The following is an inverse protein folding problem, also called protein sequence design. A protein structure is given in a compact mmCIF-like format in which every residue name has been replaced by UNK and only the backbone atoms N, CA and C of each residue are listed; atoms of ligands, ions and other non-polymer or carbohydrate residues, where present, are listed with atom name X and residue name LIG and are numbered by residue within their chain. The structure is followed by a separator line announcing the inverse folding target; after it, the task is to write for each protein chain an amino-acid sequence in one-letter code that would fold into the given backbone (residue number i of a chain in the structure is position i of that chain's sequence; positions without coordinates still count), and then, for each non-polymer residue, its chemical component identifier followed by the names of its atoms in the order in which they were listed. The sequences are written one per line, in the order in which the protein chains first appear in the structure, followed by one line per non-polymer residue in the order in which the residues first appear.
data_IF_422248664519
#
_entry.id   IF_422248664519
#
_cell.length_a   1.000
_cell.length_b   1.000
_cell.length_c   1.000
_cell.angle_alpha   90.00
_cell.angle_beta   90.00
_cell.angle_gamma   90.00
#
_symmetry.space_group_name_H-M   'P 1'
#
loop_
_entity.id
_entity.type
_entity.pdbx_description
1 polymer ?
#
# COMPACT_ATOMS: atom_id res chain seq x y z
N UNK A 1 17.25 -53.70 39.90
CA UNK A 1 16.97 -52.16 40.35
C UNK A 1 17.25 -51.54 39.70
N UNK A 2 16.30 -50.67 39.28
CA UNK A 2 15.22 -49.99 38.29
C UNK A 2 16.45 -48.51 38.23
N UNK A 3 16.24 -48.11 36.92
CA UNK A 3 16.44 -46.57 36.34
C UNK A 3 16.05 -46.14 36.96
N UNK A 4 17.33 -44.60 37.80
CA UNK A 4 16.73 -43.19 37.29
C UNK A 4 17.30 -42.14 36.00
N UNK A 5 16.75 -42.65 35.20
CA UNK A 5 16.44 -41.47 33.76
C UNK A 5 16.55 -40.19 34.68
N UNK A 6 17.27 -39.47 35.38
CA UNK A 6 17.08 -37.83 35.23
C UNK A 6 16.63 -37.30 33.45
N UNK A 7 15.32 -37.24 33.79
CA UNK A 7 14.39 -36.25 32.64
C UNK A 7 14.81 -35.05 33.60
N UNK A 8 15.46 -34.52 33.35
CA UNK A 8 15.49 -32.57 33.54
C UNK A 8 13.87 -32.30 32.47
N UNK A 9 13.01 -32.56 32.74
CA UNK A 9 12.21 -31.77 32.65
C UNK A 9 12.22 -30.08 32.37
N UNK A 10 12.33 -29.53 31.52
CA UNK A 10 12.15 -27.91 31.36
C UNK A 10 11.34 -27.53 32.11
N UNK A 11 11.47 -26.95 32.81
CA UNK A 11 10.11 -26.68 33.33
C UNK A 11 9.19 -25.30 32.57
N UNK A 12 9.24 -25.39 31.00
CA UNK A 12 8.95 -24.69 30.06
C UNK A 12 7.55 -25.99 29.50
N UNK A 13 8.30 -27.47 29.73
CA UNK A 13 7.46 -27.83 29.09
C UNK A 13 6.19 -28.27 30.00
N UNK A 14 6.02 -28.42 31.03
CA UNK A 14 4.20 -27.66 31.79
C UNK A 14 3.48 -26.59 30.90
N UNK A 15 4.07 -25.75 29.95
CA UNK A 15 3.74 -24.71 29.62
C UNK A 15 3.96 -24.44 28.12
N UNK A 16 3.99 -26.08 27.57
CA UNK A 16 3.48 -26.02 26.23
C UNK A 16 2.51 -25.53 25.49
N UNK A 17 2.23 -24.76 24.54
CA UNK A 17 1.49 -23.88 23.98
C UNK A 17 1.11 -22.36 24.68
N UNK A 18 1.56 -21.90 25.76
CA UNK A 18 1.86 -20.69 26.42
C UNK A 18 2.60 -19.84 26.24
N UNK A 19 3.91 -20.93 26.25
CA UNK A 19 5.42 -20.12 25.94
C UNK A 19 6.01 -20.56 24.37
N UNK A 20 6.74 -19.71 24.05
CA UNK A 20 7.13 -20.20 22.83
C UNK A 20 8.83 -19.98 23.08
N UNK A 21 9.54 -21.13 22.82
CA UNK A 21 10.79 -21.24 23.18
C UNK A 21 11.65 -21.18 22.25
N UNK A 22 12.33 -20.67 22.41
CA UNK A 22 14.23 -20.78 21.09
C UNK A 22 14.51 -21.98 20.40
N UNK A 23 13.76 -22.94 20.80
CA UNK A 23 14.04 -24.24 19.40
C UNK A 23 12.88 -24.66 18.91
N UNK A 24 11.31 -23.70 19.18
CA UNK A 24 10.33 -23.54 18.46
C UNK A 24 11.05 -22.68 17.47
N UNK A 25 10.80 -21.49 17.92
CA UNK A 25 11.55 -20.49 16.78
C UNK A 25 12.36 -20.33 15.94
N UNK A 26 13.54 -21.24 16.14
CA UNK A 26 14.66 -21.99 15.62
C UNK A 26 13.71 -22.54 14.00
N UNK A 27 13.34 -23.72 14.67
CA UNK A 27 12.53 -24.67 13.67
C UNK A 27 11.47 -23.44 12.75
N UNK A 28 11.00 -22.81 13.24
CA UNK A 28 10.18 -21.62 11.90
C UNK A 28 11.15 -20.70 11.30
N UNK A 29 12.80 -20.65 11.89
CA UNK A 29 13.85 -19.82 10.91
C UNK A 29 13.72 -20.90 9.74
N UNK A 30 14.08 -22.12 10.25
CA UNK A 30 14.91 -23.45 9.05
C UNK A 30 14.15 -23.65 7.77
N UNK A 31 12.18 -23.15 8.48
CA UNK A 31 11.96 -23.47 6.19
C UNK A 31 11.39 -22.49 5.71
N UNK A 32 10.92 -22.58 5.14
CA UNK A 32 10.64 -21.14 4.13
C UNK A 32 9.53 -20.74 4.59
N UNK A 33 9.33 -19.41 4.25
CA UNK A 33 8.32 -18.35 4.85
C UNK A 33 6.95 -18.99 4.07
N UNK A 34 5.78 -19.21 4.27
CA UNK A 34 4.61 -19.57 3.59
C UNK A 34 4.82 -21.32 3.40
N UNK A 35 5.51 -22.09 4.20
CA UNK A 35 5.90 -23.79 3.94
C UNK A 35 4.29 -24.05 4.95
N UNK A 36 3.22 -24.95 3.93
CA UNK A 36 2.44 -25.33 4.44
C UNK A 36 2.66 -26.20 5.52
N UNK A 37 1.96 -25.98 6.44
CA UNK A 37 1.47 -26.96 7.93
C UNK A 37 1.54 -28.41 7.87
N UNK A 38 1.37 -29.42 6.26
CA UNK A 38 1.40 -30.49 6.48
C UNK A 38 2.52 -31.08 5.20
N UNK A 39 3.72 -31.84 6.19
CA UNK A 39 4.78 -31.81 5.45
C UNK A 39 4.09 -32.89 4.52
N UNK A 40 4.03 -32.98 3.50
CA UNK A 40 3.97 -33.86 2.26
C UNK A 40 2.48 -33.99 1.50
N UNK A 41 2.35 -33.34 0.96
CA UNK A 41 1.06 -33.45 0.05
C UNK A 41 1.12 -31.82 -1.20
N UNK A 42 2.09 -31.59 -1.22
CA UNK A 42 2.62 -30.42 -2.41
C UNK A 42 2.09 -30.60 -3.74
N UNK A 43 1.46 -31.79 -4.02
CA UNK A 43 1.09 -31.98 -5.49
C UNK A 43 0.04 -31.26 -6.06
N UNK A 44 -0.76 -30.76 -5.43
CA UNK A 44 -2.20 -29.89 -6.03
C UNK A 44 -2.55 -28.27 -5.92
N UNK A 45 -1.33 -27.68 -6.14
CA UNK A 45 -1.88 -26.12 -6.07
C UNK A 45 -0.76 -25.80 -7.17
N UNK A 46 -0.18 -26.26 -8.05
CA UNK A 46 1.18 -26.16 -9.11
C UNK A 46 -0.11 -25.14 -10.27
N UNK A 47 -0.98 -25.60 -10.13
CA UNK A 47 -1.69 -25.19 -11.48
C UNK A 47 -2.98 -23.73 -11.07
N UNK A 48 -2.58 -23.34 -9.62
CA UNK A 48 -3.21 -22.21 -9.20
C UNK A 48 -2.27 -20.68 -8.03
N UNK A 49 -1.82 -20.40 -9.11
CA UNK A 49 -1.25 -18.70 -9.49
C UNK A 49 -0.49 -18.17 -10.43
N UNK A 50 -0.37 -17.14 -11.02
CA UNK A 50 0.79 -16.64 -11.44
C UNK A 50 1.86 -16.10 -10.32
N UNK A 51 3.08 -16.77 -10.09
CA UNK A 51 4.02 -16.53 -9.17
C UNK A 51 3.71 -15.24 -8.61
N UNK A 52 3.43 -14.77 -7.73
CA UNK A 52 3.23 -13.20 -6.98
C UNK A 52 4.31 -12.61 -6.27
N UNK A 53 5.36 -13.92 -6.20
CA UNK A 53 6.35 -13.09 -5.44
C UNK A 53 7.47 -13.34 -6.48
N UNK A 54 7.44 -13.02 -7.85
CA UNK A 54 8.35 -13.00 -8.65
C UNK A 54 9.69 -12.24 -7.72
N UNK A 55 10.91 -12.61 -7.18
CA UNK A 55 11.81 -11.48 -6.88
C UNK A 55 12.21 -10.14 -7.43
N UNK A 56 12.44 -10.34 -8.89
CA UNK A 56 12.32 -9.42 -9.49
C UNK A 56 11.42 -8.14 -10.05
N UNK A 57 10.19 -8.64 -9.87
CA UNK A 57 8.88 -8.02 -10.07
C UNK A 57 7.40 -7.93 -9.21
N UNK A 58 8.11 -8.42 -7.51
CA UNK A 58 7.34 -8.47 -6.47
C UNK A 58 6.46 -7.42 -6.51
N UNK A 59 5.21 -6.91 -6.48
CA UNK A 59 4.54 -6.23 -5.55
C UNK A 59 5.02 -4.75 -4.40
N UNK A 60 5.89 -5.59 -3.45
CA UNK A 60 6.64 -4.56 -2.36
C UNK A 60 7.85 -3.72 -3.17
N UNK A 61 8.16 -4.24 -4.61
CA UNK A 61 9.28 -4.39 -5.34
C UNK A 61 8.59 -3.01 -6.38
N UNK A 62 7.34 -2.95 -6.96
CA UNK A 62 7.10 -1.75 -7.36
C UNK A 62 6.65 -0.35 -6.70
N UNK A 63 5.81 -1.42 -5.64
CA UNK A 63 5.63 0.06 -4.93
C UNK A 63 7.11 0.87 -4.14
N UNK A 64 7.86 -0.09 -4.23
CA UNK A 64 9.09 0.69 -3.64
C UNK A 64 9.54 1.69 -4.80
N UNK A 65 9.50 1.33 -6.17
CA UNK A 65 9.88 2.28 -7.03
C UNK A 65 9.20 3.52 -7.18
N UNK A 66 7.76 3.11 -7.51
CA UNK A 66 6.70 4.50 -7.87
C UNK A 66 6.48 5.10 -6.37
N UNK A 67 6.97 4.91 -5.66
CA UNK A 67 6.60 5.41 -3.94
C UNK A 67 7.78 6.11 -3.70
N UNK A 68 9.15 5.55 -4.09
CA UNK A 68 10.16 6.41 -3.59
C UNK A 68 10.56 5.62 -2.27
N UNK A 69 10.48 4.49 -2.08
CA UNK A 69 10.72 3.98 -0.50
C UNK A 69 12.22 3.73 -1.17
N UNK A 70 13.20 3.74 -0.03
CA UNK A 70 14.57 3.31 0.40
C UNK A 70 14.11 2.24 0.46
N UNK A 71 15.28 0.93 0.63
CA UNK A 71 15.50 -0.16 0.98
C UNK A 71 15.17 -0.56 2.34
N UNK A 72 15.07 0.20 3.21
CA UNK A 72 14.71 0.38 5.36
C UNK A 72 13.31 0.40 4.42
N UNK A 73 12.94 0.73 4.07
CA UNK A 73 11.16 0.89 4.34
C UNK A 73 10.61 0.10 3.63
N UNK A 74 11.34 -1.09 2.30
CA UNK A 74 11.00 -2.18 1.79
C UNK A 74 11.22 -3.28 3.12
N UNK A 75 12.02 -3.02 4.32
CA UNK A 75 12.42 -4.36 5.28
C UNK A 75 11.05 -4.11 6.38
N UNK A 76 10.99 -2.60 6.73
CA UNK A 76 9.90 -2.09 7.04
C UNK A 76 8.54 -3.03 6.86
N UNK A 77 8.15 -2.26 6.07
CA UNK A 77 7.18 -3.04 5.36
C UNK A 77 6.84 -5.06 5.46
N UNK A 78 8.07 -5.43 5.38
CA UNK A 78 8.08 -6.80 4.85
C UNK A 78 7.49 -7.07 6.38
N UNK A 79 8.41 -6.76 7.79
CA UNK A 79 8.44 -6.90 8.95
C UNK A 79 6.92 -6.80 9.12
N UNK A 80 6.07 -5.38 8.82
CA UNK A 80 4.64 -5.09 9.26
C UNK A 80 3.64 -6.56 8.61
N UNK A 81 4.21 -6.89 7.40
CA UNK A 81 3.36 -7.36 6.20
C UNK A 81 3.69 -9.47 6.56
N UNK A 82 4.75 -9.79 7.61
CA UNK A 82 4.96 -11.46 7.41
C UNK A 82 3.78 -11.95 8.11
N UNK A 83 3.21 -11.08 9.32
CA UNK A 83 2.46 -11.93 10.01
C UNK A 83 0.87 -12.33 9.42
N UNK A 84 0.63 -11.53 7.85
CA UNK A 84 -0.52 -11.31 7.62
C UNK A 84 -0.68 -12.60 6.56
N UNK A 85 0.04 -13.13 5.90
CA UNK A 85 0.01 -14.18 5.37
C UNK A 85 0.54 -16.14 6.03
N UNK A 86 1.29 -15.59 7.17
CA UNK A 86 2.22 -16.63 8.27
C UNK A 86 2.42 -16.17 9.82
N UNK A 87 1.49 -17.15 10.42
CA UNK A 87 1.55 -16.96 11.70
C UNK A 87 2.38 -17.14 12.24
N UNK A 88 3.42 -18.25 12.04
CA UNK A 88 4.79 -18.22 12.10
C UNK A 88 5.49 -16.56 12.80
N UNK A 89 5.46 -15.74 12.43
CA UNK A 89 5.72 -14.47 12.49
C UNK A 89 4.70 -13.93 13.52
N UNK A 90 3.42 -13.99 14.18
CA UNK A 90 3.59 -13.72 15.04
C UNK A 90 4.09 -14.36 16.23
N UNK A 91 4.29 -15.34 16.08
CA UNK A 91 5.08 -16.54 17.33
C UNK A 91 6.09 -15.93 17.41
N UNK A 92 7.27 -15.52 16.49
CA UNK A 92 8.15 -15.28 16.22
C UNK A 92 8.15 -13.54 17.34
N UNK A 93 7.36 -13.18 16.52
CA UNK A 93 7.26 -11.27 16.87
C UNK A 93 6.89 -11.54 18.83
N UNK A 94 6.10 -12.40 18.98
CA UNK A 94 5.99 -13.01 20.55
C UNK A 94 7.01 -13.05 21.73
N UNK A 95 7.74 -14.01 20.82
CA UNK A 95 8.96 -14.52 21.47
C UNK A 95 9.89 -13.21 21.22
N UNK A 96 10.40 -12.37 20.64
CA UNK A 96 11.33 -11.13 20.31
C UNK A 96 11.17 -10.06 20.93
N UNK A 97 9.58 -10.32 21.19
CA UNK A 97 9.32 -9.18 21.89
C UNK A 97 9.10 -9.43 23.51
N UNK A 98 9.53 -10.56 23.82
CA UNK A 98 8.88 -11.15 25.33
C UNK A 98 7.59 -10.93 25.90
N UNK A 99 7.07 -10.97 24.94
CA UNK A 99 5.09 -10.89 25.13
C UNK A 99 4.34 -11.51 24.48
N UNK A 100 4.01 -12.23 24.84
CA UNK A 100 2.69 -13.68 23.97
C UNK A 100 2.07 -12.82 23.52
N UNK A 101 1.07 -11.85 24.52
CA UNK A 101 0.33 -10.93 23.49
C UNK A 101 0.41 -10.00 22.35
N UNK A 102 1.83 -9.99 21.98
CA UNK A 102 2.03 -8.61 21.30
C UNK A 102 2.91 -9.39 19.55
N UNK A 103 1.70 -10.25 19.07
CA UNK A 103 1.51 -10.73 17.53
C UNK A 103 2.01 -9.89 16.39
N UNK A 104 2.01 -8.99 16.98
CA UNK A 104 2.44 -7.63 15.66
C UNK A 104 3.80 -7.12 16.06
N UNK A 105 4.31 -6.42 14.87
CA UNK A 105 6.12 -6.10 15.44
C UNK A 105 5.96 -4.68 16.27
N UNK A 106 6.58 -3.93 17.20
CA UNK A 106 6.46 -2.95 17.44
C UNK A 106 7.81 -1.91 16.60
N UNK A 107 7.62 -0.57 17.14
CA UNK A 107 8.75 -0.07 16.79
C UNK A 107 9.81 -0.09 17.00
N UNK A 108 10.01 -0.60 18.60
CA UNK A 108 11.10 -0.86 19.26
C UNK A 108 12.01 -2.16 18.50
N UNK A 109 11.03 -3.66 17.92
CA UNK A 109 11.44 -4.24 17.28
C UNK A 109 12.26 -4.14 16.38
N UNK A 110 11.26 -3.73 15.63
CA UNK A 110 11.78 -2.50 14.28
C UNK A 110 13.33 -2.13 14.39
N UNK A 111 13.15 -1.21 14.96
CA UNK A 111 14.55 -0.64 15.35
C UNK A 111 15.88 -1.37 15.85
N UNK A 112 15.23 -2.90 16.61
CA UNK A 112 16.13 -3.69 17.30
C UNK A 112 16.77 -4.66 15.86
N UNK A 113 15.68 -4.81 14.85
CA UNK A 113 16.16 -6.07 13.75
C UNK A 113 17.11 -5.00 12.48
N UNK A 114 16.65 -3.70 12.58
CA UNK A 114 17.35 -3.67 11.25
C UNK A 114 18.53 -2.11 11.81
N UNK A 115 18.71 -1.83 12.92
CA UNK A 115 19.59 -1.14 13.23
C UNK A 115 20.76 -1.52 14.32
N UNK A 116 21.53 -1.81 14.35
CA UNK A 116 23.12 -2.64 14.60
C UNK A 116 23.72 -1.25 16.25
N UNK A 117 23.75 -0.24 15.48
CA UNK A 117 23.82 0.53 16.39
C UNK A 117 22.45 1.91 16.36
N UNK A 118 22.94 2.83 17.96
CA UNK A 118 21.80 3.73 18.34
C UNK A 118 21.67 4.88 16.95
N UNK A 119 22.80 5.16 16.34
CA UNK A 119 22.40 6.13 15.05
C UNK A 119 21.63 5.50 13.86
N UNK A 120 21.94 4.25 13.83
CA UNK A 120 20.55 3.41 12.72
C UNK A 120 19.75 3.26 13.07
N UNK A 121 19.35 3.24 14.41
CA UNK A 121 18.13 2.50 15.43
C UNK A 121 17.23 3.85 14.78
N UNK A 122 17.83 5.28 14.97
CA UNK A 122 17.25 6.39 15.19
C UNK A 122 16.67 6.63 13.43
N UNK A 123 17.57 6.37 12.57
CA UNK A 123 17.15 6.15 10.95
C UNK A 123 15.87 5.38 10.59
N UNK A 124 16.09 4.17 11.51
CA UNK A 124 14.72 3.62 11.14
C UNK A 124 13.72 4.06 11.96
N UNK A 125 13.74 4.60 13.23
CA UNK A 125 12.90 5.42 13.41
C UNK A 125 11.93 6.64 13.23
N UNK A 126 12.77 7.39 12.15
CA UNK A 126 12.54 8.89 11.59
C UNK A 126 11.86 8.24 10.05
N UNK A 127 11.91 7.16 9.87
CA UNK A 127 11.60 6.05 8.55
C UNK A 127 10.04 5.88 8.97
N UNK A 128 9.34 6.06 10.35
CA UNK A 128 8.07 5.65 11.21
C UNK A 128 7.63 6.86 11.45
N UNK A 129 8.08 8.10 10.89
CA UNK A 129 7.09 9.49 11.74
C UNK A 129 6.00 9.52 10.93
N UNK A 130 5.07 10.85 11.28
CA UNK A 130 3.60 10.50 10.56
C UNK A 130 4.33 11.13 8.96
N UNK A 131 4.76 11.97 8.43
CA UNK A 131 5.90 12.58 7.29
C UNK A 131 6.33 11.86 6.89
N UNK A 132 6.81 10.72 7.37
CA UNK A 132 7.70 9.45 6.30
C UNK A 132 6.53 8.93 5.34
N UNK A 133 7.15 8.34 3.87
CA UNK A 133 6.63 8.06 3.12
C UNK A 133 5.47 6.24 3.53
N UNK A 134 5.79 5.66 4.10
CA UNK A 134 5.43 4.47 4.71
C UNK A 134 4.03 5.07 5.52
N UNK A 135 4.04 5.89 6.48
CA UNK A 135 3.00 6.81 7.23
C UNK A 135 2.13 7.48 6.25
N UNK A 136 2.97 8.51 5.53
CA UNK A 136 2.10 8.97 4.70
C UNK A 136 1.40 9.06 2.85
N UNK A 137 1.58 7.66 2.89
CA UNK A 137 1.02 7.29 2.01
C UNK A 137 0.00 6.02 2.67
N UNK A 138 0.13 5.73 3.60
CA UNK A 138 -1.05 5.21 4.34
C UNK A 138 -0.56 3.47 4.20
N UNK A 139 0.73 3.27 4.31
CA UNK A 139 1.51 1.95 3.67
C UNK A 139 1.43 0.81 5.41
N UNK A 140 1.63 1.68 6.11
CA UNK A 140 1.56 0.97 7.44
C UNK A 140 0.93 1.85 8.60
N UNK A 141 0.36 1.70 9.26
CA UNK A 141 -0.59 2.26 10.84
C UNK A 141 0.04 1.41 12.13
N UNK A 142 0.49 2.83 13.17
CA UNK A 142 1.16 2.76 13.54
C UNK A 142 0.15 3.04 15.03
N UNK A 143 -0.20 1.68 15.84
CA UNK A 143 -1.33 1.18 16.95
C UNK A 143 -0.72 0.95 18.21
N UNK A 144 -1.28 2.09 18.88
CA UNK A 144 -1.06 1.81 20.48
C UNK A 144 -1.70 0.71 21.27
N UNK A 145 -1.24 0.09 21.72
CA UNK A 145 -1.79 -1.15 22.49
C UNK A 145 -3.23 -0.66 23.63
N UNK A 146 -4.31 -0.99 23.00
CA UNK A 146 -5.61 -0.17 24.07
C UNK A 146 -5.37 -0.76 25.25
N UNK A 147 -5.11 -1.66 26.02
CA UNK A 147 -4.37 -2.23 27.38
C UNK A 147 -3.36 -1.61 27.99
N UNK A 148 -2.44 -0.87 27.18
CA UNK A 148 -1.62 0.25 27.78
C UNK A 148 -1.91 1.33 27.48
N UNK A 149 -2.98 2.68 27.64
CA UNK A 149 -3.12 3.53 27.95
C UNK A 149 -2.10 4.85 27.64
N UNK A 150 -0.95 4.43 28.04
CA UNK A 150 0.25 5.60 28.13
C UNK A 150 1.08 4.90 27.78
N UNK A 151 1.40 3.99 27.17
CA UNK A 151 2.83 2.91 26.06
C UNK A 151 3.43 4.09 25.68
N UNK A 152 5.00 3.93 25.80
CA UNK A 152 5.70 4.87 24.90
C UNK A 152 5.36 4.76 22.98
N UNK A 153 5.61 5.46 22.58
CA UNK A 153 5.19 5.64 21.14
C UNK A 153 6.37 4.31 20.82
N UNK A 154 7.32 3.75 21.36
CA UNK A 154 8.13 2.53 20.64
C UNK A 154 7.68 1.08 21.35
N UNK A 155 6.55 1.39 21.60
CA UNK A 155 5.29 -0.15 21.92
C UNK A 155 4.08 0.27 21.01
N UNK A 156 4.19 1.27 20.26
CA UNK A 156 2.93 1.03 19.07
C UNK A 156 3.67 0.22 18.12
N UNK A 157 2.76 -0.90 17.75
CA UNK A 157 2.42 -1.75 16.80
C UNK A 157 2.58 -1.54 15.31
N UNK A 158 2.89 -1.61 14.86
CA UNK A 158 3.47 -1.51 13.08
C UNK A 158 2.07 -2.69 12.39
N UNK A 159 1.49 -2.20 11.75
CA UNK A 159 0.21 -2.73 10.84
C UNK A 159 0.35 -2.44 9.30
N UNK A 160 0.66 -3.51 8.17
CA UNK A 160 0.19 -3.30 7.25
C UNK A 160 -0.97 -2.63 6.74
N UNK A 161 -1.71 -1.58 6.17
CA UNK A 161 -3.06 -1.12 5.50
C UNK A 161 -3.61 -1.79 5.03
N UNK A 162 -4.81 -2.86 5.08
CA UNK A 162 -5.67 -3.99 4.70
C UNK A 162 -5.51 -3.89 3.11
N UNK A 163 -5.84 -2.60 2.79
CA UNK A 163 -6.51 -2.57 1.01
C UNK A 163 -4.25 -2.63 0.08
N UNK A 164 -3.09 -2.44 1.23
CA UNK A 164 -1.54 -3.08 0.82
C UNK A 164 -1.60 -3.62 1.08
N UNK A 165 -2.07 -4.82 2.23
CA UNK A 165 -2.04 -6.23 2.33
C UNK A 165 -2.86 -6.80 0.77
N UNK A 166 -4.01 -6.21 0.41
CA UNK A 166 -4.63 -7.25 -0.45
C UNK A 166 -3.97 -7.21 -1.79
N UNK A 167 -3.18 -5.57 -2.38
CA UNK A 167 -2.54 -5.36 -3.24
C UNK A 167 -1.42 -6.63 -3.88
N UNK A 168 -0.48 -6.75 -2.48
CA UNK A 168 0.44 -7.87 -2.11
C UNK A 168 -0.06 -8.92 -2.69
N UNK A 169 -1.21 -9.05 -2.08
CA UNK A 169 -1.51 -10.70 -2.41
C UNK A 169 -2.29 -10.87 -3.68
N UNK A 170 -2.17 -9.80 -4.51
CA UNK A 170 -2.59 -10.00 -5.86
C UNK A 170 -4.11 -9.31 -6.27
N UNK A 171 -4.66 -8.31 -4.84
CA UNK A 171 -6.29 -8.38 -5.37
C UNK A 171 -5.88 -6.87 -5.94
N UNK A 172 -7.08 -7.01 -6.79
CA UNK A 172 -7.15 -6.48 -7.61
C UNK A 172 -8.23 -4.60 -7.84
N UNK A 173 -8.73 -4.86 -6.70
CA UNK A 173 -10.21 -4.12 -6.46
C UNK A 173 -9.50 -2.92 -5.69
N UNK A 174 -9.97 -1.94 -6.30
CA UNK A 174 -10.15 -0.31 -5.57
C UNK A 174 -10.51 -0.49 -3.95
N UNK A 175 -9.60 0.40 -3.06
CA UNK A 175 -9.98 0.41 -1.85
C UNK A 175 -11.55 0.94 -1.45
N UNK A 176 -12.36 -0.03 -0.56
CA UNK A 176 -13.80 0.15 -0.59
C UNK A 176 -14.10 1.47 -0.07
N UNK A 177 -12.96 2.62 0.77
CA UNK A 177 -13.48 3.79 0.80
C UNK A 177 -13.57 4.92 -0.25
N UNK A 178 -13.07 4.57 -1.26
CA UNK A 178 -13.36 5.03 -2.45
C UNK A 178 -13.79 4.87 -3.48
N UNK A 179 -14.03 3.33 -3.64
CA UNK A 179 -14.72 2.28 -4.40
C UNK A 179 -16.05 3.45 -5.15
N UNK A 180 -16.84 4.15 -4.55
CA UNK A 180 -17.85 5.07 -5.21
C UNK A 180 -17.46 6.36 -5.60
N UNK A 181 -16.31 6.73 -5.49
CA UNK A 181 -15.52 8.09 -6.34
C UNK A 181 -14.80 7.36 -7.22
N UNK A 182 -13.98 6.44 -7.47
CA UNK A 182 -12.77 5.98 -8.53
C UNK A 182 -13.47 4.68 -8.63
N UNK A 183 -13.52 4.55 -10.30
CA UNK A 183 -13.57 3.68 -11.12
C UNK A 183 -12.92 2.85 -12.27
N UNK A 184 -12.49 1.84 -11.97
CA UNK A 184 -11.70 1.50 -13.42
C UNK A 184 -12.53 1.65 -14.54
N UNK A 185 -11.69 2.54 -15.72
CA UNK A 185 -12.48 2.36 -16.92
C UNK A 185 -12.04 1.57 -17.82
N UNK A 186 -13.05 0.04 -18.40
CA UNK A 186 -12.47 -1.42 -18.85
C UNK A 186 -12.81 -0.76 -20.35
N UNK A 187 -14.00 -0.52 -20.39
CA UNK A 187 -14.22 -0.34 -21.93
C UNK A 187 -15.05 1.39 -22.17
N UNK A 188 -14.41 2.12 -23.27
CA UNK A 188 -14.97 2.94 -23.61
C UNK A 188 -14.82 3.39 -24.93
N UNK A 189 -15.91 3.12 -25.75
CA UNK A 189 -15.30 3.10 -27.82
C UNK A 189 -14.65 4.72 -27.90
N UNK A 190 -13.85 4.85 -28.64
CA UNK A 190 -13.09 6.29 -28.76
C UNK A 190 -14.03 6.89 -29.39
N UNK A 191 -14.12 8.33 -30.14
CA UNK A 191 -15.27 8.48 -31.02
C UNK A 191 -14.30 8.33 -32.16
N UNK A 192 -15.68 8.25 -33.49
CA UNK A 192 -15.07 7.32 -34.57
C UNK A 192 -14.17 8.31 -35.64
N UNK A 193 -14.27 9.42 -35.10
CA UNK A 193 -13.11 10.69 -35.90
C UNK A 193 -11.93 10.99 -34.65
N UNK A 194 -11.54 10.43 -34.10
CA UNK A 194 -10.52 11.11 -32.83
C UNK A 194 -9.40 10.19 -33.44
N UNK A 195 -8.27 10.61 -33.81
CA UNK A 195 -6.69 10.61 -34.43
C UNK A 195 -5.91 10.65 -32.61
N UNK A 196 -5.91 9.70 -32.27
CA UNK A 196 -4.89 9.56 -31.35
C UNK A 196 -3.69 9.48 -31.42
N UNK A 197 -3.32 9.06 -32.21
CA UNK A 197 -1.42 9.18 -32.82
C UNK A 197 -0.72 10.72 -32.61
N UNK A 198 -1.34 11.55 -33.48
CA UNK A 198 -0.90 12.92 -33.50
C UNK A 198 -1.10 13.45 -32.14
N UNK A 199 -2.18 13.03 -31.21
CA UNK A 199 -1.95 13.62 -29.79
C UNK A 199 -0.88 13.12 -28.89
N UNK A 200 -1.45 11.76 -29.24
CA UNK A 200 0.38 11.05 -27.98
C UNK A 200 1.21 11.70 -28.29
N UNK A 201 1.95 11.65 -29.62
CA UNK A 201 3.10 12.17 -30.12
C UNK A 201 3.65 13.13 -29.60
N UNK A 202 2.46 14.23 -29.38
CA UNK A 202 3.06 15.77 -29.15
C UNK A 202 2.84 16.15 -27.63
N UNK A 203 2.48 15.25 -26.29
CA UNK A 203 2.49 14.87 -25.80
C UNK A 203 3.54 15.02 -24.74
N UNK A 204 4.37 15.68 -24.11
CA UNK A 204 5.08 15.69 -23.10
C UNK A 204 5.46 14.34 -22.26
N UNK A 205 6.47 13.65 -22.03
CA UNK A 205 5.79 12.30 -20.76
C UNK A 205 5.40 13.09 -19.53
N UNK A 206 4.34 12.20 -18.99
CA UNK A 206 4.04 12.54 -17.91
C UNK A 206 2.83 13.87 -17.95
N UNK A 207 2.17 14.29 -19.38
CA UNK A 207 1.51 15.26 -19.61
C UNK A 207 0.70 15.03 -18.38
N UNK A 208 -0.14 16.60 -18.06
CA UNK A 208 -1.47 16.89 -17.70
C UNK A 208 -2.12 17.47 -18.95
N UNK A 209 -3.05 16.76 -19.17
CA UNK A 209 -4.22 17.01 -20.04
C UNK A 209 -5.85 17.77 -19.39
N UNK A 210 -6.03 18.48 -20.33
CA UNK A 210 -7.39 19.01 -20.03
C UNK A 210 -8.13 19.05 -20.95
N UNK A 211 -9.18 18.69 -21.03
CA UNK A 211 -10.40 18.50 -21.78
C UNK A 211 -11.25 19.93 -21.66
N UNK A 212 -11.14 20.77 -22.44
CA UNK A 212 -12.60 21.66 -22.87
C UNK A 212 -13.50 20.84 -23.64
N UNK A 213 -14.65 21.17 -23.33
CA UNK A 213 -15.94 21.10 -24.08
C UNK A 213 -17.08 20.96 -23.18
N UNK A 214 -18.35 21.00 -23.75
CA UNK A 214 -19.57 20.57 -23.23
C UNK A 214 -19.53 19.06 -22.63
N UNK A 215 -19.92 18.55 -21.75
CA UNK A 215 -19.92 16.92 -21.09
C UNK A 215 -20.35 16.14 -21.76
N UNK A 216 -20.12 14.59 -21.64
CA UNK A 216 -20.10 13.78 -22.30
C UNK A 216 -20.15 13.57 -24.12
N UNK A 217 -19.03 14.73 -24.19
CA UNK A 217 -18.57 14.24 -26.27
C UNK A 217 -17.21 13.43 -25.76
N UNK A 218 -17.16 12.49 -25.41
CA UNK A 218 -15.94 11.91 -25.32
C UNK A 218 -15.21 12.29 -24.90
N UNK A 219 -15.32 12.61 -23.90
CA UNK A 219 -13.81 13.19 -23.00
C UNK A 219 -13.13 11.99 -22.38
N UNK A 220 -14.10 11.35 -21.50
CA UNK A 220 -13.68 10.02 -20.84
C UNK A 220 -12.96 9.05 -21.76
N UNK A 221 -13.70 8.67 -22.82
CA UNK A 221 -13.29 8.10 -24.26
C UNK A 221 -11.81 8.55 -24.88
N UNK A 222 -11.64 9.95 -25.23
CA UNK A 222 -10.73 10.21 -25.27
C UNK A 222 -9.77 9.91 -24.81
N UNK A 223 -9.52 10.57 -23.14
CA UNK A 223 -8.98 10.09 -22.52
C UNK A 223 -8.41 8.71 -22.26
N UNK A 224 -9.22 7.43 -22.19
CA UNK A 224 -9.15 6.26 -22.34
C UNK A 224 -8.23 5.57 -23.42
N UNK A 225 -8.63 6.25 -24.93
CA UNK A 225 -8.01 5.92 -26.25
C UNK A 225 -6.16 6.06 -26.43
N UNK A 226 -5.90 7.55 -25.57
CA UNK A 226 -4.58 7.90 -25.28
C UNK A 226 -4.00 7.29 -23.99
N UNK A 227 -4.45 6.60 -23.15
CA UNK A 227 -3.96 5.66 -22.39
C UNK A 227 -3.78 4.77 -23.14
N UNK A 228 -4.90 3.95 -23.35
CA UNK A 228 -4.73 2.99 -24.03
C UNK A 228 -3.17 2.69 -25.23
N UNK A 229 -3.09 4.12 -26.15
CA UNK A 229 -1.79 4.11 -27.04
C UNK A 229 -0.22 3.64 -26.61
N UNK A 230 -0.73 4.37 -25.40
CA UNK A 230 0.46 3.36 -24.70
C UNK A 230 0.68 2.76 -23.24
N UNK A 231 -0.26 1.88 -23.47
CA UNK A 231 -0.48 0.68 -22.61
C UNK A 231 -0.89 0.96 -20.80
N UNK A 232 -1.41 2.55 -20.38
CA UNK A 232 -1.67 2.58 -19.15
C UNK A 232 -3.25 2.44 -18.99
N UNK A 233 -3.60 1.79 -18.46
CA UNK A 233 -4.83 1.42 -17.93
C UNK A 233 -5.41 3.44 -16.84
N UNK A 234 -6.92 3.42 -16.84
CA UNK A 234 -7.48 4.46 -16.64
C UNK A 234 -8.63 4.54 -15.40
N UNK A 235 -8.06 5.33 -14.71
CA UNK A 235 -9.29 5.78 -13.15
C UNK A 235 -9.88 6.84 -13.38
N UNK A 236 -11.46 6.40 -13.31
CA UNK A 236 -12.41 7.76 -13.22
C UNK A 236 -12.12 8.12 -12.21
N UNK A 237 -12.29 9.29 -11.72
CA UNK A 237 -12.26 10.20 -10.38
C UNK A 237 -13.80 11.04 -10.48
N UNK A 238 -14.75 10.44 -9.82
CA UNK A 238 -16.29 11.16 -9.50
C UNK A 238 -15.92 12.64 -8.79
N UNK A 239 -15.15 13.62 -8.81
CA UNK A 239 -15.37 14.74 -8.06
C UNK A 239 -16.28 15.66 -7.56
N UNK A 240 -17.30 15.09 -8.13
CA UNK A 240 -18.62 15.78 -7.54
C UNK A 240 -19.26 15.04 -5.87
N UNK A 241 -19.24 12.96 -6.18
CA UNK A 241 -19.12 12.60 -5.45
C UNK A 241 -17.64 12.20 -4.38
N UNK A 242 -16.58 12.64 -4.46
CA UNK A 242 -15.70 13.16 -3.85
C UNK A 242 -15.85 14.34 -2.92
N UNK A 243 -16.55 15.40 -3.25
CA UNK A 243 -16.83 16.66 -2.39
C UNK A 243 -17.73 15.68 -1.68
N UNK A 244 -18.87 15.22 -1.34
CA UNK A 244 -19.61 14.66 -1.00
C UNK A 244 -19.02 13.19 0.37
N UNK A 245 -17.91 13.34 0.78
CA UNK A 245 -16.79 12.30 1.02
C UNK A 245 -16.92 12.49 2.82
N UNK A 246 -16.98 11.48 3.65
CA UNK A 246 -16.93 11.63 5.05
C UNK A 246 -15.20 12.02 5.54
N UNK A 247 -14.56 11.62 4.71
CA UNK A 247 -13.22 11.99 4.65
C UNK A 247 -12.53 13.49 4.89
N UNK A 248 -11.40 13.20 5.23
CA UNK A 248 -10.75 14.64 5.30
C UNK A 248 -10.08 14.32 3.50
N UNK A 249 -10.21 15.88 2.96
CA UNK A 249 -9.90 16.14 1.97
C UNK A 249 -8.04 15.35 1.41
N UNK A 250 -7.23 15.45 2.58
CA UNK A 250 -5.71 15.09 2.72
C UNK A 250 -5.85 13.38 2.77
N UNK A 251 -6.49 13.30 3.40
CA UNK A 251 -7.09 11.44 3.76
C UNK A 251 -7.34 10.93 1.92
N UNK A 252 -8.27 11.54 2.20
CA UNK A 252 -9.11 11.26 0.27
C UNK A 252 -8.25 11.40 -0.95
N UNK A 253 -7.52 12.57 -1.05
CA UNK A 253 -6.41 12.49 -2.05
C UNK A 253 -5.68 11.72 -1.91
N UNK A 254 -4.58 11.40 -0.88
CA UNK A 254 -3.86 10.43 -0.26
C UNK A 254 -4.08 8.81 -1.06
N UNK A 255 -5.62 8.40 -0.48
CA UNK A 255 -5.77 7.62 -0.80
C UNK A 255 -6.56 7.19 -2.47
N UNK A 256 -6.72 8.19 -2.92
CA UNK A 256 -7.17 7.88 -4.57
C UNK A 256 -6.05 7.94 -5.62
N UNK A 257 -5.01 9.17 -4.68
CA UNK A 257 -3.25 8.76 -5.80
C UNK A 257 -2.68 7.69 -5.40
N UNK A 258 -3.21 6.72 -4.13
CA UNK A 258 -2.14 5.49 -4.17
C UNK A 258 -3.38 4.68 -4.65
N UNK A 259 -4.33 4.44 -5.11
CA UNK A 259 -4.91 4.12 -5.70
C UNK A 259 -4.70 4.09 -7.11
N UNK A 260 -3.86 5.27 -7.78
CA UNK A 260 -3.93 5.40 -9.65
C UNK A 260 -2.37 4.40 -9.05
N UNK A 261 -1.49 4.87 -7.80
CA UNK A 261 0.30 4.16 -7.87
C UNK A 261 0.14 2.26 -7.86
N UNK A 262 -0.92 2.19 -7.07
CA UNK A 262 -0.89 0.39 -7.01
C UNK A 262 -1.57 0.17 -8.32
N UNK A 263 -2.53 0.82 -9.09
CA UNK A 263 -2.74 0.26 -10.58
C UNK A 263 -1.82 0.34 -11.88
N UNK A 264 -0.74 1.29 -11.50
CA UNK A 264 -0.09 2.21 -12.76
C UNK A 264 -0.69 2.43 -13.74
N UNK A 265 -2.01 3.06 -12.73
CA UNK A 265 -3.02 3.85 -13.81
C UNK A 265 -3.09 5.23 -13.97
N UNK A 266 -3.34 5.75 -14.93
CA UNK A 266 -3.34 7.56 -15.19
C UNK A 266 -5.15 7.71 -14.38
N UNK A 267 -4.61 8.98 -14.18
CA UNK A 267 -5.82 9.48 -13.24
C UNK A 267 -6.49 10.50 -13.69
N UNK A 268 -7.95 10.18 -14.12
CA UNK A 268 -8.79 11.00 -14.85
C UNK A 268 -9.74 11.33 -13.76
N UNK A 269 -9.99 12.91 -13.76
CA UNK A 269 -10.88 13.51 -12.95
C UNK A 269 -11.81 14.27 -13.71
N UNK A 270 -13.49 13.55 -13.67
CA UNK A 270 -14.31 13.54 -14.13
C UNK A 270 -15.23 14.74 -12.97
N UNK A 271 -16.00 15.86 -13.07
CA UNK A 271 -16.53 16.60 -12.89
C UNK A 271 -15.99 17.59 -11.84
N UNK A 272 -14.61 18.26 -12.68
CA UNK A 272 -13.97 19.08 -11.46
C UNK A 272 -14.20 20.47 -11.31
N UNK A 273 -15.46 20.41 -12.09
CA UNK A 273 -16.13 21.83 -11.69
C UNK A 273 -16.88 21.82 -10.69
N UNK A 274 -16.88 20.78 -9.61
CA UNK A 274 -17.55 20.74 -8.93
C UNK A 274 -16.70 21.09 -7.54
N UNK A 275 -15.58 20.71 -7.66
CA UNK A 275 -13.87 21.14 -6.82
C UNK A 275 -14.21 22.63 -7.19
N UNK A 276 -14.71 23.46 -7.70
CA UNK A 276 -14.51 24.96 -8.15
C UNK A 276 -15.59 25.95 -7.06
N UNK A 277 -16.61 25.06 -6.82
CA UNK A 277 -17.81 25.41 -6.53
C UNK A 277 -17.24 25.47 -4.82
N UNK A 278 -16.52 24.59 -4.02
CA UNK A 278 -15.85 24.59 -2.68
C UNK A 278 -14.49 24.94 -3.16
N UNK A 279 -14.19 26.11 -2.59
CA UNK A 279 -12.97 27.03 -2.62
C UNK A 279 -11.59 25.92 -3.17
N UNK A 280 -11.21 26.46 -4.05
CA UNK A 280 -10.11 25.25 -4.56
C UNK A 280 -9.51 24.56 -3.96
N UNK A 281 -9.97 23.14 -3.22
CA UNK A 281 -9.61 22.35 -2.71
C UNK A 281 -7.99 21.88 -3.16
N UNK A 282 -7.18 21.69 -1.85
CA UNK A 282 -5.36 21.50 -2.29
C UNK A 282 -4.79 19.95 -3.18
N UNK A 283 -6.55 19.06 -2.44
CA UNK A 283 -6.48 17.79 -3.47
C UNK A 283 -6.43 18.25 -5.25
N UNK A 284 -6.67 18.60 -5.80
CA UNK A 284 -6.38 19.01 -7.13
C UNK A 284 -4.73 19.02 -7.77
N UNK A 285 -4.23 19.81 -6.44
CA UNK A 285 -2.74 20.23 -6.81
C UNK A 285 -1.95 18.87 -5.96
N UNK A 286 -2.49 18.49 -5.52
CA UNK A 286 -1.60 17.21 -4.69
C UNK A 286 -1.63 15.89 -5.59
N UNK A 287 -2.61 15.78 -6.29
CA UNK A 287 -2.80 14.86 -7.52
C UNK A 287 -2.00 15.04 -8.21
N UNK A 288 -1.62 16.46 -8.83
CA UNK A 288 -1.24 16.68 -10.04
C UNK A 288 0.50 16.35 -9.82
N UNK A 289 0.64 16.72 -8.46
CA UNK A 289 2.25 17.46 -8.15
C UNK A 289 2.84 15.37 -7.83
N UNK A 290 2.05 14.67 -7.71
CA UNK A 290 2.62 13.15 -7.66
C UNK A 290 2.09 12.12 -8.24
N UNK A 291 1.21 12.43 -9.45
CA UNK A 291 0.89 11.07 -10.30
C UNK A 291 1.52 11.99 -11.96
N UNK A 292 2.62 10.62 -12.17
CA UNK A 292 3.01 10.91 -13.29
C UNK A 292 2.07 11.50 -14.62
N UNK A 293 0.85 10.59 -14.38
CA UNK A 293 0.06 11.43 -15.46
C UNK A 293 -1.26 11.17 -15.39
N UNK A 294 -2.00 12.94 -15.22
CA UNK A 294 -3.13 13.34 -14.74
C UNK A 294 -4.21 14.19 -16.03
N UNK A 295 -4.96 13.56 -16.12
CA UNK A 295 -6.20 13.89 -17.10
C UNK A 295 -7.40 14.34 -16.62
N UNK A 296 -8.10 15.91 -16.62
CA UNK A 296 -9.54 16.17 -16.29
C UNK A 296 -9.74 17.09 -17.25
N UNK A 297 -11.47 16.62 -17.43
CA UNK A 297 -12.07 17.37 -17.89
C UNK A 297 -13.12 18.22 -17.34
N UNK A 298 -13.97 19.07 -17.93
CA UNK A 298 -15.27 20.03 -17.48
C UNK A 298 -15.03 21.10 -17.96
N UNK A 299 -16.38 22.06 -17.74
CA UNK A 299 -17.03 22.88 -18.62
C UNK A 299 -15.86 24.57 -18.24
N UNK A 300 -15.32 24.70 -17.24
CA UNK A 300 -14.93 25.77 -16.99
C UNK A 300 -13.01 25.81 -17.28
N UNK A 301 -12.83 27.33 -17.46
CA UNK A 301 -11.31 27.34 -17.72
C UNK A 301 -10.37 26.93 -16.47
N UNK A 302 -9.30 25.50 -16.41
CA UNK A 302 -8.72 26.00 -15.16
C UNK A 302 -7.58 27.18 -15.45
N UNK A 303 -7.37 28.14 -14.08
CA UNK A 303 -6.92 28.76 -14.21
C UNK A 303 -5.26 28.36 -13.09
N UNK A 304 -4.12 28.28 -13.42
CA UNK A 304 -3.27 27.81 -12.34
C UNK A 304 -2.71 29.26 -11.55
N UNK A 305 -3.36 29.43 -10.57
CA UNK A 305 -2.75 30.49 -9.97
C UNK A 305 -0.60 30.28 -10.29
N UNK A 306 -0.58 31.15 -11.05
CA UNK A 306 1.24 31.01 -11.05
C UNK A 306 1.28 32.41 -9.98
N UNK A 307 1.37 32.43 -9.25
CA UNK A 307 1.85 33.13 -7.85
C UNK A 307 3.37 32.79 -8.24
N UNK A 308 4.33 34.00 -8.28
CA UNK A 308 5.31 34.06 -7.62
C UNK A 308 5.66 34.93 -8.11
N UNK A 309 6.35 36.06 -7.01
CA UNK A 309 7.32 35.32 -5.70
C UNK A 309 6.08 35.95 -4.68
#
# INVERSE_FOLDING_TARGET
MARADSSEHDPTDALRGLVVTPDEVARYLEHPGMSGLWAGTDAHFDELAPNVFDKTNSAIARLSETLGLPPVDQYLLLIALAPEPDRRYERIYAYLQDDVSLRRPSINLAMNLLGRNPHERFLVWARLLAESPLRYWGLIELNADPTRANAASLMHLMRVEPRVVSYVMGGTLVDERVRRIVHVVDDAAPPPDLQVGPIADALPEGPMVYFSGLRELGQVETAFALCQSVSLPLLSIDAALAAQSDLSEDVLTRVIVREGLLHGAALFVDHWDALLRVGVPAAAHSVVGQAEHVSAAGVHRWRTRVGTP
#
